data_IF_572509167356
#
_entry.id   IF_572509167356
#
_cell.length_a   1.000
_cell.length_b   1.000
_cell.length_c   1.000
_cell.angle_alpha   90.00
_cell.angle_beta   90.00
_cell.angle_gamma   90.00
#
_symmetry.space_group_name_H-M   'P 1'
#
loop_
_entity.id
_entity.type
_entity.pdbx_description
1 polymer ?
#
# COMPACT_ATOMS: atom_id res chain seq x y z
N UNK A 1 17.97 -9.42 -6.27
CA UNK A 1 16.88 -10.22 -6.75
C UNK A 1 15.71 -8.90 -6.87
N UNK A 2 16.18 -8.00 -6.81
CA UNK A 2 15.27 -6.81 -7.11
C UNK A 2 14.91 -5.82 -8.62
N UNK A 3 16.29 -5.82 -8.94
CA UNK A 3 16.72 -5.26 -10.41
C UNK A 3 15.09 -5.40 -11.47
N UNK A 4 14.84 -6.70 -11.82
CA UNK A 4 14.13 -7.19 -12.78
C UNK A 4 12.62 -6.47 -12.69
N UNK A 5 12.33 -5.98 -11.35
CA UNK A 5 10.62 -5.09 -11.69
C UNK A 5 11.51 -3.55 -12.38
N UNK A 6 11.64 -3.16 -11.48
CA UNK A 6 12.24 -1.46 -12.66
C UNK A 6 12.97 -1.70 -13.53
N UNK A 7 13.21 -2.81 -14.05
CA UNK A 7 13.78 -2.76 -15.29
C UNK A 7 12.68 -3.39 -16.42
N UNK A 8 11.74 -3.87 -16.00
CA UNK A 8 10.50 -4.32 -16.97
C UNK A 8 9.59 -2.56 -17.28
N UNK A 9 9.48 -2.27 -15.98
CA UNK A 9 8.32 -0.71 -16.33
C UNK A 9 9.30 0.53 -17.54
N UNK A 10 11.03 0.43 -16.96
CA UNK A 10 11.86 1.34 -17.66
C UNK A 10 11.83 0.99 -19.41
N UNK A 11 11.02 -0.69 -19.52
CA UNK A 11 11.47 -1.04 -21.23
C UNK A 11 10.30 -1.04 -21.41
N UNK A 12 9.00 -1.47 -20.94
CA UNK A 12 8.24 -1.63 -21.78
C UNK A 12 6.62 -0.40 -22.21
N UNK A 13 7.33 0.33 -21.18
CA UNK A 13 6.31 1.56 -21.21
C UNK A 13 4.86 1.27 -20.86
N UNK A 14 4.56 0.53 -20.37
CA UNK A 14 3.82 0.45 -19.06
C UNK A 14 3.59 0.28 -17.98
N UNK A 15 2.68 0.86 -17.41
CA UNK A 15 2.45 0.96 -15.81
C UNK A 15 2.37 -0.71 -15.23
N UNK A 16 3.19 -0.47 -14.20
CA UNK A 16 3.33 -1.75 -13.79
C UNK A 16 2.41 -1.12 -11.60
N UNK A 17 1.57 -2.04 -11.53
CA UNK A 17 1.02 -2.33 -9.83
C UNK A 17 1.73 -3.42 -9.35
N UNK A 18 2.22 -3.81 -8.17
CA UNK A 18 2.54 -4.70 -7.85
C UNK A 18 1.96 -4.59 -6.15
N UNK A 19 1.90 -5.44 -5.34
CA UNK A 19 1.17 -5.47 -4.08
C UNK A 19 2.49 -6.17 -3.21
N UNK A 20 3.08 -5.91 -2.56
CA UNK A 20 3.77 -6.30 -1.32
C UNK A 20 3.83 -6.08 -0.19
N UNK A 21 4.22 -6.90 0.78
CA UNK A 21 4.64 -6.58 2.05
C UNK A 21 5.99 -6.07 2.83
N UNK A 22 6.93 -6.21 2.01
CA UNK A 22 8.41 -5.87 1.64
C UNK A 22 8.48 -4.39 1.52
N UNK A 23 8.88 -3.46 2.69
CA UNK A 23 8.99 -2.40 2.67
C UNK A 23 10.45 -2.16 1.60
N UNK A 24 11.37 -3.13 1.39
CA UNK A 24 12.52 -2.51 0.11
C UNK A 24 12.02 -2.47 -1.14
N UNK A 25 11.30 -4.12 -1.15
CA UNK A 25 11.03 -3.93 -2.59
C UNK A 25 9.54 -2.34 -2.85
N UNK A 26 9.10 -2.31 -1.97
CA UNK A 26 7.66 -1.01 -1.90
C UNK A 26 8.80 0.26 -2.02
N UNK A 27 9.95 0.76 -1.94
CA UNK A 27 10.43 1.45 -1.81
C UNK A 27 11.59 1.52 -3.54
N UNK A 28 11.23 0.84 -3.88
CA UNK A 28 11.93 1.22 -5.17
C UNK A 28 10.65 1.32 -6.35
N UNK A 29 9.73 1.47 -6.14
CA UNK A 29 8.53 2.15 -7.05
C UNK A 29 8.37 3.73 -7.07
N UNK A 30 7.92 4.75 -7.98
CA UNK A 30 7.51 5.84 -7.81
C UNK A 30 6.30 6.40 -6.59
N UNK A 31 5.81 5.79 -6.68
CA UNK A 31 4.47 5.92 -5.33
C UNK A 31 3.98 4.83 -4.27
N UNK A 32 4.09 4.75 -3.32
CA UNK A 32 2.99 3.68 -2.55
C UNK A 32 2.11 3.79 -1.63
N UNK A 33 1.35 3.23 -2.60
CA UNK A 33 -0.21 3.58 -1.86
C UNK A 33 -0.96 2.29 -0.72
N UNK A 34 -1.20 2.51 0.01
CA UNK A 34 -1.44 2.26 1.69
C UNK A 34 -2.67 1.74 1.72
N UNK A 35 -2.93 0.56 1.91
CA UNK A 35 -4.64 0.40 2.40
C UNK A 35 -4.68 -0.55 3.51
N UNK A 36 -6.17 -0.30 3.90
CA UNK A 36 -6.41 -0.69 5.16
C UNK A 36 -7.59 -0.85 5.34
N UNK A 37 -8.54 -1.57 5.59
CA UNK A 37 -9.87 -2.17 5.57
C UNK A 37 -10.59 -1.71 4.21
N UNK A 38 -9.88 -1.83 3.17
CA UNK A 38 -10.73 -1.97 1.77
C UNK A 38 -10.49 -0.60 1.54
N UNK A 39 -9.70 0.06 1.90
CA UNK A 39 -9.53 1.70 1.39
C UNK A 39 -8.42 2.19 1.14
N UNK A 40 -7.87 3.10 0.58
CA UNK A 40 -6.82 3.62 0.37
C UNK A 40 -6.58 4.70 1.66
N UNK A 41 -5.65 4.53 2.55
CA UNK A 41 -5.38 5.28 3.71
C UNK A 41 -4.43 6.23 4.09
N UNK A 42 -3.40 6.20 2.90
CA UNK A 42 -2.49 6.93 2.62
C UNK A 42 -1.18 6.64 1.21
N UNK A 43 -1.19 7.73 1.06
CA UNK A 43 0.03 7.70 -0.03
C UNK A 43 1.28 7.80 0.20
N UNK A 44 2.51 7.57 -0.94
CA UNK A 44 4.04 8.37 -0.34
C UNK A 44 4.83 8.25 -1.57
N UNK A 45 4.64 9.00 -2.31
CA UNK A 45 5.93 9.51 -3.31
C UNK A 45 6.89 9.80 -2.68
N UNK A 46 8.00 8.84 -3.71
CA UNK A 46 9.55 8.82 -4.03
C UNK A 46 10.25 8.10 -2.47
N UNK A 47 9.58 6.95 -2.17
CA UNK A 47 9.48 6.06 -0.79
C UNK A 47 10.84 5.53 -0.52
N UNK A 48 10.68 5.61 0.76
CA UNK A 48 12.31 5.14 1.37
C UNK A 48 11.74 3.95 2.15
N UNK A 49 12.53 3.02 2.13
CA UNK A 49 12.45 1.92 2.83
C UNK A 49 12.24 1.93 4.16
N UNK A 50 12.61 2.58 4.90
CA UNK A 50 12.52 3.28 6.69
C UNK A 50 11.08 3.49 7.00
N UNK A 51 10.67 4.50 5.85
CA UNK A 51 9.62 5.10 6.02
C UNK A 51 7.92 4.22 5.51
N UNK A 52 8.46 3.13 4.40
CA UNK A 52 7.66 2.42 4.36
C UNK A 52 7.16 1.33 5.54
N UNK A 53 8.19 0.70 6.07
CA UNK A 53 8.34 0.55 7.18
C UNK A 53 7.61 0.52 8.23
N UNK A 54 7.84 1.84 8.37
CA UNK A 54 6.98 2.76 9.92
C UNK A 54 6.01 2.88 9.94
N UNK A 55 5.06 3.13 8.57
CA UNK A 55 4.60 3.71 7.78
C UNK A 55 3.48 1.93 7.90
N UNK A 56 4.15 0.61 7.22
CA UNK A 56 3.37 -0.20 7.41
C UNK A 56 2.80 -0.76 9.03
N UNK A 57 3.75 -0.60 9.95
CA UNK A 57 3.38 -0.89 11.83
C UNK A 57 2.33 0.21 12.18
N UNK A 58 2.28 1.47 11.94
CA UNK A 58 1.24 2.13 12.63
C UNK A 58 0.09 1.50 12.10
N UNK A 59 -0.01 1.12 10.42
CA UNK A 59 -1.39 0.28 10.33
C UNK A 59 -1.80 -0.84 10.64
N UNK A 60 -0.71 -1.82 11.13
CA UNK A 60 -1.27 -3.18 11.92
C UNK A 60 -1.48 -2.85 12.84
N UNK A 61 -0.91 -1.95 13.78
CA UNK A 61 -1.23 -1.51 15.47
C UNK A 61 -2.67 -0.87 15.31
N UNK A 62 -2.95 0.10 14.16
CA UNK A 62 -4.33 0.68 14.16
C UNK A 62 -5.66 -0.19 14.59
N UNK A 63 -5.95 0.15 15.54
CA UNK A 63 -7.35 -0.61 15.50
C UNK A 63 -8.46 -0.53 14.22
N UNK A 64 -8.54 -1.98 13.89
CA UNK A 64 -9.21 -2.18 12.64
C UNK A 64 -10.63 -1.14 13.41
N UNK A 65 -10.91 -0.39 12.35
CA UNK A 65 -12.27 0.76 12.64
C UNK A 65 -13.17 0.56 12.81
N UNK A 66 -14.00 0.16 14.23
CA UNK A 66 -14.66 -0.54 14.79
C UNK A 66 -16.19 0.65 13.77
N UNK A 67 -16.47 0.57 13.04
CA UNK A 67 -17.60 1.73 11.99
C UNK A 67 -17.64 0.69 10.73
N UNK A 68 -18.46 -0.16 10.75
CA UNK A 68 -18.99 -0.91 9.86
C UNK A 68 -19.81 -2.32 10.24
N UNK A 69 -20.66 -1.46 11.36
CA UNK A 69 -21.16 -2.73 11.43
C UNK A 69 -23.01 -2.15 11.90
N UNK A 70 -23.04 -1.32 11.41
CA UNK A 70 -24.41 0.01 11.46
C UNK A 70 -24.81 0.46 10.61
N UNK A 71 -25.00 0.15 9.24
CA UNK A 71 -25.32 0.52 8.71
C UNK A 71 -26.43 -0.53 7.25
N UNK A 72 -26.62 -1.64 7.50
CA UNK A 72 -27.79 -2.82 7.23
C UNK A 72 -28.81 -3.39 8.06
N UNK A 73 -29.92 -2.14 8.84
CA UNK A 73 -30.43 -3.00 9.48
C UNK A 73 -31.86 -1.60 9.38
N UNK A 74 -32.35 -1.36 8.37
CA UNK A 74 -33.71 -0.07 8.58
C UNK A 74 -34.13 -0.54 7.11
N UNK A 75 -34.44 -1.68 7.15
CA UNK A 75 -35.96 -1.50 6.50
C UNK A 75 -36.51 -2.85 6.59
N UNK A 76 -37.82 -2.71 7.30
CA UNK A 76 -38.76 -3.37 7.21
C UNK A 76 -39.80 -3.00 8.29
#
# INVERSE_FOLDING_TARGET
MLGILREAVTLTGQTIVMVTHDPVAASYADTVVFFADGRIVDTMPRPNPAAVAARMAQLSTAPRSAGQDRRDGGAR
#
